data_IF_511293449542
#
_entry.id   IF_511293449542
#
_cell.length_a   1.000
_cell.length_b   1.000
_cell.length_c   1.000
_cell.angle_alpha   90.00
_cell.angle_beta   90.00
_cell.angle_gamma   90.00
#
_symmetry.space_group_name_H-M   'P 1'
#
loop_
_entity.id
_entity.type
_entity.pdbx_description
1 polymer ?
#
# COMPACT_ATOMS: atom_id res chain seq x y z
N UNK A 1 21.64 15.01 0.70
CA UNK A 1 20.61 14.16 -0.04
C UNK A 1 20.49 14.46 -1.40
N UNK A 2 20.34 13.62 -1.85
CA UNK A 2 20.33 13.14 -3.26
C UNK A 2 19.21 13.15 -3.92
N UNK A 3 18.62 13.92 -5.08
CA UNK A 3 17.19 13.78 -5.61
C UNK A 3 17.69 13.65 -7.54
N UNK A 4 17.30 12.03 -7.27
CA UNK A 4 17.12 11.16 -8.98
C UNK A 4 16.50 11.95 -9.59
N UNK A 5 16.97 12.37 -10.68
CA UNK A 5 16.04 12.74 -11.97
C UNK A 5 15.12 12.03 -12.48
N UNK A 6 13.76 12.54 -12.45
CA UNK A 6 12.22 11.74 -12.79
C UNK A 6 12.58 11.66 -14.12
N UNK A 7 13.30 12.56 -15.01
CA UNK A 7 13.08 13.36 -16.25
C UNK A 7 11.88 13.33 -16.81
N UNK A 8 10.92 14.11 -16.00
CA UNK A 8 9.76 14.60 -15.95
C UNK A 8 9.40 15.55 -14.77
N UNK A 9 9.22 16.72 -15.63
CA UNK A 9 9.06 17.83 -14.86
C UNK A 9 7.29 18.11 -14.11
N UNK A 10 7.64 17.87 -13.03
CA UNK A 10 6.62 17.04 -11.76
C UNK A 10 5.52 18.96 -11.52
N UNK A 11 6.09 19.88 -11.79
CA UNK A 11 4.94 21.26 -12.35
C UNK A 11 3.96 21.39 -13.85
N UNK A 12 4.93 20.64 -14.54
CA UNK A 12 3.77 20.49 -15.92
C UNK A 12 3.01 19.39 -16.09
N UNK A 13 3.79 18.06 -15.68
CA UNK A 13 3.31 16.81 -15.78
C UNK A 13 1.47 16.79 -15.00
N UNK A 14 0.61 16.81 -15.91
CA UNK A 14 -0.58 16.75 -15.67
C UNK A 14 -1.24 15.50 -15.35
N UNK A 15 -0.32 14.13 -15.18
CA UNK A 15 -0.44 12.62 -14.96
C UNK A 15 -1.01 12.29 -16.23
N UNK A 16 -1.71 12.94 -17.41
CA UNK A 16 -2.86 11.89 -18.23
C UNK A 16 -2.67 10.89 -19.00
N UNK A 17 -1.38 10.32 -18.78
CA UNK A 17 -0.96 8.72 -18.78
C UNK A 17 -0.59 8.47 -20.34
N UNK A 18 -0.62 9.31 -21.29
CA UNK A 18 -0.21 9.21 -22.79
C UNK A 18 0.84 8.81 -23.35
N UNK A 19 1.88 9.46 -22.36
CA UNK A 19 3.53 9.29 -22.42
C UNK A 19 3.82 7.96 -22.20
N UNK A 20 2.56 7.02 -21.28
CA UNK A 20 2.51 5.68 -21.19
C UNK A 20 2.25 4.93 -22.15
N UNK A 21 0.92 5.29 -22.38
CA UNK A 21 0.40 4.56 -23.55
C UNK A 21 1.22 4.53 -25.16
N UNK A 22 1.41 5.62 -24.94
CA UNK A 22 2.79 5.57 -26.24
C UNK A 22 3.75 4.63 -25.89
N UNK A 23 4.35 4.71 -25.28
CA UNK A 23 5.93 4.09 -25.27
C UNK A 23 5.89 2.64 -24.96
N UNK A 24 6.55 2.29 -25.89
CA UNK A 24 6.49 0.81 -26.86
C UNK A 24 7.65 0.26 -26.12
N UNK A 25 8.57 0.21 -24.92
CA UNK A 25 9.72 -0.32 -24.03
C UNK A 25 7.99 -1.10 -22.80
N UNK A 26 7.89 -2.17 -22.93
CA UNK A 26 7.66 -3.38 -21.53
C UNK A 26 8.61 -3.19 -20.65
N UNK A 27 8.14 -3.64 -19.34
CA UNK A 27 9.60 -3.39 -18.10
C UNK A 27 8.10 -4.24 -17.04
N UNK A 28 9.04 -5.44 -16.85
CA UNK A 28 8.81 -6.03 -15.17
C UNK A 28 8.56 -4.94 -14.64
N UNK A 29 7.19 -5.10 -13.61
CA UNK A 29 6.00 -4.12 -12.52
C UNK A 29 6.50 -4.98 -11.47
N UNK A 30 7.55 -4.30 -11.09
CA UNK A 30 7.93 -4.12 -9.50
C UNK A 30 7.05 -3.62 -8.68
N UNK A 31 6.41 -3.50 -8.75
CA UNK A 31 5.17 -2.92 -7.69
C UNK A 31 4.41 -4.10 -7.70
N UNK A 32 4.05 -4.44 -8.59
CA UNK A 32 2.66 -5.86 -9.15
C UNK A 32 3.52 -7.02 -8.98
N UNK A 33 4.88 -7.21 -8.33
CA UNK A 33 5.62 -8.41 -7.93
C UNK A 33 5.44 -9.06 -8.95
N UNK A 34 6.08 -8.59 -10.36
CA UNK A 34 5.99 -9.64 -11.20
C UNK A 34 5.34 -9.50 -12.22
N UNK A 35 3.88 -9.61 -11.72
CA UNK A 35 3.13 -10.39 -12.24
C UNK A 35 2.28 -9.76 -13.62
N UNK A 36 2.53 -8.79 -13.82
CA UNK A 36 1.78 -7.79 -14.93
C UNK A 36 3.29 -7.08 -15.46
N UNK A 37 3.54 -6.34 -16.52
CA UNK A 37 4.82 -5.64 -17.47
C UNK A 37 3.90 -4.23 -17.27
N UNK A 38 4.72 -3.30 -16.63
CA UNK A 38 4.93 -1.57 -16.71
C UNK A 38 5.55 -1.27 -17.77
N UNK A 39 5.29 0.18 -17.96
CA UNK A 39 6.06 0.66 -19.26
C UNK A 39 7.75 1.80 -18.54
N UNK A 40 8.00 1.75 -19.65
CA UNK A 40 9.23 2.92 -19.08
C UNK A 40 8.89 4.53 -18.43
N UNK A 41 8.07 4.84 -19.09
CA UNK A 41 8.07 6.08 -18.43
C UNK A 41 6.25 5.48 -17.68
N UNK A 42 6.28 5.63 -16.33
CA UNK A 42 5.50 4.40 -15.73
C UNK A 42 5.12 5.70 -14.67
N UNK A 43 3.98 5.70 -13.63
CA UNK A 43 3.53 6.26 -12.00
C UNK A 43 3.14 4.60 -11.62
N UNK A 44 4.07 5.01 -10.44
CA UNK A 44 4.15 3.18 -9.10
C UNK A 44 2.58 2.86 -9.15
N UNK A 45 1.98 3.85 -9.04
CA UNK A 45 0.55 2.75 -8.84
C UNK A 45 -0.64 3.81 -8.92
N UNK A 46 -1.92 3.91 -9.21
CA UNK A 46 -2.39 4.95 -9.50
C UNK A 46 -3.20 6.16 -8.43
N UNK A 47 -2.61 5.82 -7.23
CA UNK A 47 -2.78 6.61 -6.23
C UNK A 47 -1.48 7.19 -5.77
N UNK A 48 -0.71 6.65 -6.41
CA UNK A 48 0.81 7.28 -6.10
C UNK A 48 0.94 9.19 -5.60
N UNK A 49 1.65 9.78 -4.57
CA UNK A 49 1.34 11.08 -4.57
C UNK A 49 3.20 11.01 -4.19
N UNK A 50 3.49 12.22 -5.00
CA UNK A 50 2.60 13.27 -5.99
C UNK A 50 2.20 11.89 -7.07
N UNK A 51 1.06 12.49 -7.31
CA UNK A 51 0.72 11.48 -8.85
C UNK A 51 1.39 12.44 -10.17
N UNK A 52 2.73 11.64 -10.17
CA UNK A 52 3.82 12.61 -12.07
C UNK A 52 4.07 10.95 -12.15
N UNK A 53 4.18 11.15 -13.49
CA UNK A 53 4.94 9.68 -14.22
C UNK A 53 6.53 10.38 -13.76
N UNK A 54 7.17 9.32 -14.10
CA UNK A 54 9.21 8.95 -14.20
C UNK A 54 9.21 8.22 -15.24
N UNK A 55 10.44 8.70 -15.27
CA UNK A 55 11.30 7.63 -16.71
C UNK A 55 12.15 6.89 -16.08
N UNK A 56 12.18 5.47 -16.04
CA UNK A 56 12.97 4.48 -15.80
C UNK A 56 14.07 4.14 -17.02
N UNK A 57 15.45 4.92 -16.21
CA UNK A 57 16.44 5.28 -17.23
C UNK A 57 16.98 3.88 -17.55
N UNK A 58 16.88 3.12 -16.51
CA UNK A 58 17.64 1.81 -17.05
C UNK A 58 17.10 0.94 -18.37
N UNK A 59 15.43 1.29 -18.80
CA UNK A 59 14.84 0.66 -19.76
C UNK A 59 14.47 1.08 -20.44
N UNK A 60 15.12 2.75 -20.37
CA UNK A 60 14.11 3.58 -21.55
C UNK A 60 15.39 3.37 -22.71
N UNK A 61 14.38 2.92 -24.13
CA UNK A 61 14.91 3.21 -25.41
C UNK A 61 15.81 4.50 -25.56
N UNK A 62 14.73 5.43 -24.92
CA UNK A 62 16.01 6.92 -25.42
C UNK A 62 17.44 6.67 -24.50
N UNK A 63 17.48 6.39 -23.15
CA UNK A 63 18.72 6.49 -22.85
C UNK A 63 19.89 5.19 -23.33
N UNK A 64 19.25 4.06 -23.60
CA UNK A 64 19.31 3.21 -24.40
C UNK A 64 20.14 3.07 -25.53
N UNK A 65 19.66 3.92 -26.35
CA UNK A 65 19.94 4.13 -27.79
C UNK A 65 19.88 5.81 -28.65
N UNK A 66 19.50 6.39 -27.85
CA UNK A 66 19.09 7.74 -27.83
C UNK A 66 18.11 7.72 -28.88
N UNK A 67 17.32 7.69 -29.37
CA UNK A 67 16.27 8.07 -30.77
C UNK A 67 14.62 7.52 -30.59
N UNK A 68 14.25 7.05 -29.30
CA UNK A 68 12.91 7.09 -29.19
C UNK A 68 11.92 8.16 -28.73
N UNK A 69 12.12 8.87 -28.02
CA UNK A 69 11.86 10.41 -27.82
C UNK A 69 9.80 10.41 -28.08
N UNK A 70 8.79 8.99 -27.66
CA UNK A 70 7.90 9.18 -27.81
C UNK A 70 6.61 9.34 -27.10
N UNK A 71 7.59 9.40 -25.56
CA UNK A 71 6.66 10.17 -24.46
C UNK A 71 6.84 11.80 -24.54
N UNK A 72 8.35 12.34 -25.38
CA UNK A 72 8.25 13.39 -25.41
C UNK A 72 7.29 14.26 -26.46
N UNK A 73 7.00 13.39 -27.81
CA UNK A 73 6.17 14.00 -28.72
C UNK A 73 4.64 13.64 -28.24
N UNK A 74 4.55 13.05 -27.28
CA UNK A 74 3.12 12.52 -26.93
C UNK A 74 2.72 13.59 -25.82
N UNK A 75 2.83 14.25 -25.16
CA UNK A 75 3.08 14.94 -24.27
C UNK A 75 2.62 16.38 -24.41
N UNK A 76 1.23 16.42 -23.64
CA UNK A 76 0.53 17.56 -24.03
C UNK A 76 1.31 18.92 -23.26
N UNK A 77 1.77 18.57 -22.13
CA UNK A 77 2.26 19.56 -21.52
C UNK A 77 3.50 19.60 -21.22
N UNK A 78 4.42 19.08 -22.47
CA UNK A 78 5.34 19.14 -22.85
C UNK A 78 6.79 19.34 -21.44
N UNK A 79 6.16 18.44 -20.51
CA UNK A 79 7.11 17.86 -18.93
C UNK A 79 8.02 17.03 -19.43
N UNK A 80 8.16 16.22 -20.34
CA UNK A 80 9.21 15.28 -20.51
C UNK A 80 10.47 15.85 -20.56
N UNK A 81 11.27 15.73 -19.69
CA UNK A 81 13.23 16.42 -19.55
C UNK A 81 13.78 15.64 -19.59
N UNK A 82 14.73 15.06 -21.13
CA UNK A 82 15.65 13.78 -20.59
C UNK A 82 16.87 14.47 -20.15
N UNK A 83 17.15 15.58 -19.69
CA UNK A 83 17.98 16.61 -19.50
C UNK A 83 17.89 16.56 -18.29
N UNK A 84 17.57 16.24 -17.56
CA UNK A 84 17.53 16.28 -15.98
C UNK A 84 18.41 15.50 -15.14
N UNK A 85 19.23 16.63 -14.45
CA UNK A 85 20.43 15.31 -13.81
C UNK A 85 19.76 15.66 -12.27
N UNK A 86 20.76 15.12 -11.49
CA UNK A 86 20.93 14.46 -10.12
C UNK A 86 21.15 15.57 -9.86
N UNK A 87 20.46 16.04 -8.32
CA UNK A 87 20.39 17.41 -7.58
C UNK A 87 21.08 16.93 -6.61
N UNK A 88 22.12 17.64 -5.76
CA UNK A 88 22.69 17.36 -4.26
C UNK A 88 21.60 18.59 -3.44
N UNK A 89 21.57 18.53 -2.48
CA UNK A 89 21.35 18.90 -1.30
C UNK A 89 21.95 18.67 -0.04
N UNK A 90 22.21 19.82 0.38
CA UNK A 90 22.39 20.10 2.20
C UNK A 90 21.04 20.73 2.78
N UNK A 91 21.02 20.07 3.52
CA UNK A 91 20.12 20.41 4.40
C UNK A 91 20.31 20.08 6.09
N UNK A 92 20.58 21.23 6.81
CA UNK A 92 20.95 21.17 8.16
C UNK A 92 19.79 20.70 8.85
N UNK A 93 19.92 19.69 10.19
CA UNK A 93 18.58 19.16 10.78
C UNK A 93 19.00 18.99 11.88
N UNK A 94 18.55 19.27 12.87
CA UNK A 94 18.89 18.85 14.35
C UNK A 94 18.30 17.31 14.78
N UNK A 95 17.77 16.53 14.38
CA UNK A 95 17.10 15.40 14.43
C UNK A 95 16.69 14.69 13.18
N UNK A 96 17.23 13.29 13.04
CA UNK A 96 16.45 12.48 12.14
C UNK A 96 16.09 11.39 12.50
N UNK A 97 14.99 10.43 12.17
CA UNK A 97 13.91 9.54 12.11
C UNK A 97 14.24 8.87 10.92
N UNK A 98 14.81 7.53 10.94
CA UNK A 98 14.69 6.12 10.45
C UNK A 98 13.20 5.92 10.13
N UNK A 99 12.84 5.60 9.08
CA UNK A 99 11.49 5.13 8.92
C UNK A 99 11.68 4.19 7.36
N UNK A 100 12.77 3.59 7.23
CA UNK A 100 13.33 2.66 6.14
C UNK A 100 11.99 1.38 5.73
N UNK A 101 11.14 0.93 7.08
CA UNK A 101 10.88 -0.29 6.83
C UNK A 101 11.46 -1.44 6.84
N UNK A 102 10.80 -2.48 6.32
CA UNK A 102 11.43 -3.60 5.71
C UNK A 102 10.89 -4.37 4.26
N UNK A 103 11.50 -5.53 3.96
CA UNK A 103 11.62 -6.27 2.86
C UNK A 103 10.86 -7.43 3.15
N UNK A 104 10.03 -8.28 2.15
CA UNK A 104 10.14 -9.37 2.19
C UNK A 104 10.88 -10.30 2.34
N UNK A 105 11.11 -11.55 2.72
CA UNK A 105 12.46 -12.67 2.59
C UNK A 105 11.78 -13.47 1.34
N UNK A 106 13.33 -13.46 0.67
CA UNK A 106 12.92 -13.80 -0.82
C UNK A 106 13.21 -15.82 -0.61
N UNK A 107 11.98 -16.02 -1.21
CA UNK A 107 11.50 -17.88 -1.12
C UNK A 107 12.36 -18.34 -2.20
N UNK A 108 13.32 -17.79 -2.64
CA UNK A 108 13.90 -18.52 -3.85
C UNK A 108 15.29 -19.16 -3.10
N UNK A 109 15.82 -19.32 -2.02
CA UNK A 109 16.67 -20.35 -1.59
C UNK A 109 15.89 -21.51 -0.95
N UNK A 110 14.68 -21.43 -0.77
CA UNK A 110 13.61 -22.60 -0.21
C UNK A 110 13.01 -23.72 -1.25
N UNK A 111 13.69 -24.12 -2.05
CA UNK A 111 13.99 -24.83 -3.39
C UNK A 111 12.69 -25.72 -3.21
N UNK A 112 12.45 -26.16 -1.80
CA UNK A 112 11.40 -27.33 -1.65
C UNK A 112 10.49 -26.86 -1.78
N UNK A 113 10.02 -25.42 -1.43
CA UNK A 113 8.39 -25.14 -2.02
C UNK A 113 8.10 -24.66 -2.82
N UNK A 114 9.09 -24.53 -4.17
CA UNK A 114 8.79 -24.62 -5.54
C UNK A 114 8.36 -23.38 -5.69
N UNK A 115 8.89 -22.50 -5.19
CA UNK A 115 8.41 -20.90 -5.85
C UNK A 115 9.60 -20.59 -7.13
N UNK A 116 9.34 -20.26 -8.07
CA UNK A 116 9.83 -19.53 -9.65
C UNK A 116 9.95 -20.88 -10.45
N UNK A 117 9.40 -22.21 -9.57
CA UNK A 117 9.32 -23.71 -10.35
C UNK A 117 8.03 -24.16 -10.89
N UNK A 118 7.29 -23.74 -9.56
CA UNK A 118 6.02 -23.71 -10.22
C UNK A 118 5.23 -22.52 -10.28
N UNK A 119 4.42 -22.41 -11.36
CA UNK A 119 3.71 -21.53 -11.67
C UNK A 119 2.20 -20.66 -10.53
N UNK A 120 2.00 -21.85 -10.06
CA UNK A 120 0.53 -21.69 -8.81
C UNK A 120 1.47 -21.65 -7.52
N UNK A 121 2.91 -21.29 -7.16
CA UNK A 121 3.50 -21.25 -5.77
C UNK A 121 3.16 -19.63 -6.63
N UNK A 122 2.82 -18.89 -5.71
CA UNK A 122 3.01 -17.27 -5.40
C UNK A 122 3.53 -17.53 -3.74
N UNK A 123 4.15 -15.96 -3.93
CA UNK A 123 4.16 -15.39 -2.64
C UNK A 123 2.95 -14.31 -2.01
N UNK A 124 2.90 -14.49 -0.94
CA UNK A 124 2.15 -13.11 0.23
C UNK A 124 1.86 -12.08 -0.43
N UNK A 125 2.89 -11.53 -0.99
CA UNK A 125 2.99 -10.36 -1.49
C UNK A 125 2.56 -10.29 -2.48
N UNK A 126 2.81 -11.15 -3.91
CA UNK A 126 2.07 -11.65 -5.20
C UNK A 126 0.13 -11.82 -4.88
N UNK A 127 -0.43 -12.66 -4.02
CA UNK A 127 -1.23 -12.60 -3.47
C UNK A 127 -1.64 -11.35 -3.65
N UNK A 128 -1.60 -10.16 -2.25
CA UNK A 128 -2.11 -9.06 -2.22
C UNK A 128 -1.99 -8.29 -3.70
N UNK A 129 -1.29 -7.99 -4.47
CA UNK A 129 -1.55 -7.75 -5.79
C UNK A 129 -2.73 -8.42 -6.27
N UNK A 130 -2.67 -9.97 -6.47
CA UNK A 130 -3.68 -10.26 -7.03
C UNK A 130 -5.19 -9.97 -6.81
N UNK A 131 -5.25 -9.46 -5.22
CA UNK A 131 -6.68 -9.28 -4.75
C UNK A 131 -6.94 -7.70 -4.84
N UNK A 132 -5.67 -7.08 -5.12
CA UNK A 132 -5.96 -5.51 -4.78
C UNK A 132 -6.60 -4.81 -6.21
N UNK A 133 -7.53 -4.49 -5.90
CA UNK A 133 -8.91 -3.64 -6.76
C UNK A 133 -7.69 -2.88 -8.28
N UNK A 134 -6.94 -1.95 -7.33
CA UNK A 134 -5.21 -1.84 -8.55
C UNK A 134 -4.48 -2.47 -9.13
N UNK A 135 -4.51 -3.76 -8.22
CA UNK A 135 -3.03 -4.46 -8.90
C UNK A 135 -3.97 -5.46 -10.12
N UNK A 136 -2.61 -6.15 -11.26
CA UNK A 136 -2.67 -6.25 -12.48
C UNK A 136 -4.20 -6.95 -13.02
N UNK A 137 -4.50 -7.70 -12.08
CA UNK A 137 -5.50 -8.71 -11.74
C UNK A 137 -7.07 -8.01 -12.06
N UNK A 138 -6.94 -6.68 -11.50
CA UNK A 138 -8.30 -5.57 -10.90
C UNK A 138 -9.29 -6.62 -9.68
N UNK A 139 -8.65 -7.24 -8.78
CA UNK A 139 -9.26 -8.26 -7.48
C UNK A 139 -9.24 -9.00 -8.17
N UNK A 140 -9.08 -9.71 -9.53
CA UNK A 140 -9.84 -11.02 -9.26
C UNK A 140 -9.00 -12.17 -9.41
N UNK A 141 -9.45 -12.96 -8.19
CA UNK A 141 -8.43 -14.05 -7.74
C UNK A 141 -8.03 -15.40 -9.24
N UNK A 142 -6.86 -15.25 -9.18
CA UNK A 142 -6.57 -15.83 -10.91
C UNK A 142 -5.36 -16.90 -10.15
N UNK A 143 -5.17 -18.04 -11.03
CA UNK A 143 -3.67 -18.86 -10.69
C UNK A 143 -2.94 -18.38 -12.06
N UNK A 144 -1.82 -18.40 -11.63
CA UNK A 144 -0.82 -17.55 -12.69
C UNK A 144 -0.49 -18.38 -14.01
N UNK A 145 -0.88 -19.83 -14.08
CA UNK A 145 -0.48 -20.91 -14.87
C UNK A 145 -1.09 -20.80 -16.10
N UNK A 146 -2.80 -20.64 -15.54
CA UNK A 146 -3.61 -20.62 -16.87
C UNK A 146 -5.08 -19.12 -16.84
N UNK A 147 -4.85 -18.45 -15.41
CA UNK A 147 -6.01 -17.46 -15.24
C UNK A 147 -7.09 -17.84 -14.68
N UNK A 148 -7.32 -19.00 -14.83
CA UNK A 148 -8.86 -19.22 -14.05
C UNK A 148 -8.68 -19.26 -12.04
N UNK A 149 -9.97 -18.69 -11.56
CA UNK A 149 -9.99 -19.24 -10.36
C UNK A 149 -9.97 -20.24 -9.85
N UNK A 150 -8.35 -20.44 -8.72
CA UNK A 150 -8.44 -21.27 -8.32
C UNK A 150 -9.72 -22.05 -6.97
N UNK A 151 -10.25 -23.44 -7.13
CA UNK A 151 -11.62 -23.88 -5.96
C UNK A 151 -10.20 -24.25 -4.40
N UNK A 152 -9.32 -24.33 -4.64
CA UNK A 152 -8.58 -25.71 -3.63
C UNK A 152 -6.89 -24.77 -2.92
N UNK A 153 -6.85 -23.55 -2.30
CA UNK A 153 -5.53 -22.87 -1.50
C UNK A 153 -5.03 -23.30 -0.37
N UNK A 154 -3.83 -23.49 -0.73
CA UNK A 154 -2.66 -23.23 0.66
C UNK A 154 -2.11 -22.14 1.00
N UNK A 155 -2.23 -21.69 2.27
CA UNK A 155 -1.01 -20.77 3.03
C UNK A 155 0.09 -21.36 3.60
N UNK A 156 0.96 -20.99 3.58
CA UNK A 156 2.54 -22.28 4.29
C UNK A 156 3.23 -21.06 5.05
N UNK A 157 2.45 -20.89 6.42
CA UNK A 157 3.45 -20.05 7.25
C UNK A 157 4.57 -20.13 7.75
N UNK A 158 5.20 -19.32 7.89
CA UNK A 158 7.04 -19.39 8.51
C UNK A 158 7.60 -19.52 7.66
N UNK A 159 7.45 -19.00 6.25
CA UNK A 159 8.50 -18.88 5.04
C UNK A 159 9.73 -17.72 5.63
N UNK A 160 10.79 -18.30 5.08
CA UNK A 160 11.82 -17.55 5.84
C UNK A 160 12.01 -17.42 6.89
N UNK A 161 11.08 -17.27 8.47
CA UNK A 161 10.75 -17.11 9.44
C UNK A 161 11.19 -18.10 10.83
N UNK A 162 11.76 -17.96 11.72
CA UNK A 162 11.52 -18.90 12.68
C UNK A 162 12.29 -20.82 12.30
N UNK A 163 13.53 -20.30 11.58
CA UNK A 163 14.06 -21.17 11.07
C UNK A 163 15.97 -20.91 11.16
N UNK A 164 16.44 -21.52 11.60
CA UNK A 164 17.97 -21.75 11.57
C UNK A 164 18.81 -21.96 11.43
N UNK A 165 17.88 -23.30 10.31
CA UNK A 165 18.57 -24.46 9.42
C UNK A 165 18.74 -24.27 7.57
N UNK A 166 18.05 -23.22 7.43
CA UNK A 166 17.73 -22.91 6.46
C UNK A 166 18.02 -22.07 6.21
N UNK A 167 19.56 -21.84 4.39
CA UNK A 167 20.01 -20.40 4.30
C UNK A 167 19.09 -19.87 4.11
N UNK A 168 19.57 -18.28 4.01
CA UNK A 168 19.24 -17.17 4.03
C UNK A 168 17.56 -17.05 4.71
N UNK A 169 17.49 -18.26 5.75
CA UNK A 169 15.55 -17.93 6.84
C UNK A 169 16.57 -17.52 7.94
N UNK A 170 15.46 -16.66 8.79
CA UNK A 170 15.78 -15.80 9.95
C UNK A 170 15.08 -17.03 11.26
N UNK A 171 15.81 -16.89 12.35
CA UNK A 171 15.33 -17.90 13.15
C UNK A 171 14.18 -17.24 14.11
N UNK A 172 14.31 -15.87 14.00
CA UNK A 172 12.85 -14.90 14.53
C UNK A 172 11.61 -14.88 14.02
N UNK A 173 10.27 -14.56 14.85
CA UNK A 173 9.30 -14.57 14.29
C UNK A 173 8.79 -13.16 13.26
N UNK A 174 8.53 -12.81 12.52
CA UNK A 174 8.25 -11.85 11.49
C UNK A 174 6.92 -10.69 12.03
N UNK A 175 6.29 -11.33 12.77
CA UNK A 175 5.49 -10.69 13.68
C UNK A 175 3.99 -10.44 13.32
N UNK A 176 2.94 -10.56 11.93
CA UNK A 176 2.39 -9.96 10.75
C UNK A 176 1.78 -11.46 10.00
N UNK A 177 2.73 -12.30 9.64
CA UNK A 177 2.09 -13.35 8.72
C UNK A 177 1.61 -14.02 9.46
N UNK A 178 1.11 -14.33 10.38
CA UNK A 178 0.25 -15.06 10.57
C UNK A 178 -1.57 -14.24 10.34
N UNK A 179 -1.45 -13.05 10.55
CA UNK A 179 -2.33 -12.09 10.29
C UNK A 179 -3.15 -11.84 9.23
N UNK A 180 -1.77 -11.65 8.23
CA UNK A 180 -2.21 -11.63 6.62
C UNK A 180 -2.34 -12.28 5.97
N UNK A 181 -1.97 -13.75 6.38
CA UNK A 181 -2.67 -15.26 5.61
C UNK A 181 -4.19 -15.08 5.67
N UNK A 182 -4.61 -15.44 7.53
CA UNK A 182 -5.92 -15.19 7.82
C UNK A 182 -6.77 -14.00 7.06
N UNK A 183 -6.11 -12.97 6.54
CA UNK A 183 -6.88 -11.79 6.00
C UNK A 183 -7.01 -12.12 4.49
N UNK A 184 -5.68 -12.47 3.75
CA UNK A 184 -5.87 -12.86 2.54
C UNK A 184 -6.67 -14.17 2.25
N UNK A 185 -6.65 -15.28 2.79
CA UNK A 185 -7.54 -16.29 3.11
C UNK A 185 -8.91 -15.94 2.99
N UNK A 186 -9.37 -15.37 3.84
CA UNK A 186 -10.81 -14.23 4.43
C UNK A 186 -10.85 -14.03 3.23
N UNK A 187 -10.46 -12.82 2.26
CA UNK A 187 -10.67 -11.66 0.87
C UNK A 187 -10.94 -12.58 0.04
N UNK A 188 -9.70 -13.57 -0.34
CA UNK A 188 -10.55 -14.62 -1.11
C UNK A 188 -11.37 -15.49 -0.96
N UNK A 189 -11.77 -15.80 -0.50
CA UNK A 189 -13.42 -16.54 -0.19
C UNK A 189 -14.03 -15.28 0.00
N UNK A 190 -14.07 -13.98 0.30
CA UNK A 190 -15.01 -12.94 -0.36
C UNK A 190 -14.90 -12.81 -1.57
N UNK A 191 -13.77 -12.94 -2.76
CA UNK A 191 -13.94 -12.83 -3.96
C UNK A 191 -14.34 -13.92 -4.55
N UNK A 192 -14.17 -15.24 -4.41
CA UNK A 192 -14.26 -16.24 -5.10
C UNK A 192 -15.67 -17.00 -4.92
N UNK A 193 -16.04 -16.65 -3.37
CA UNK A 193 -17.57 -17.49 -2.76
C UNK A 193 -17.27 -18.20 -1.80
N UNK A 194 -18.11 -18.80 -1.12
CA UNK A 194 -17.93 -20.05 -0.07
C UNK A 194 -17.25 -20.59 -0.38
N UNK A 195 -17.57 -21.43 -1.31
CA UNK A 195 -17.14 -22.86 -1.53
C UNK A 195 -15.44 -23.05 -1.81
N UNK A 196 -14.62 -21.72 -1.99
CA UNK A 196 -13.58 -21.99 -1.87
C UNK A 196 -12.91 -22.58 -0.31
N UNK A 197 -11.97 -23.89 -0.57
CA UNK A 197 -11.55 -24.21 0.11
C UNK A 197 -10.05 -23.76 0.36
N UNK A 198 -9.77 -23.46 1.66
CA UNK A 198 -8.70 -21.94 2.20
C UNK A 198 -8.11 -22.88 3.56
N UNK A 199 -6.91 -23.74 3.06
CA UNK A 199 -6.49 -23.91 4.30
C UNK A 199 -4.87 -23.35 4.48
N UNK A 200 -4.00 -22.86 6.11
CA UNK A 200 -3.70 -22.04 6.27
C UNK A 200 -2.67 -23.32 7.09
N UNK A 201 -1.67 -23.72 6.93
CA UNK A 201 -0.44 -24.73 7.47
C UNK A 201 0.08 -23.72 8.14
N UNK A 202 0.27 -24.02 9.50
CA UNK A 202 0.75 -22.93 10.77
C UNK A 202 1.67 -23.95 12.22
N UNK A 203 2.85 -23.32 12.65
CA UNK A 203 3.09 -24.23 13.76
C UNK A 203 2.33 -23.48 15.06
N UNK A 204 2.24 -22.54 15.30
CA UNK A 204 1.55 -21.42 15.51
C UNK A 204 1.18 -20.38 15.23
N UNK A 205 -0.33 -19.85 15.46
CA UNK A 205 -1.00 -18.85 15.33
C UNK A 205 -0.78 -17.58 16.60
N UNK A 206 -0.26 -16.79 15.76
CA UNK A 206 -0.16 -15.42 16.52
C UNK A 206 -0.81 -14.50 16.45
N UNK A 207 -1.66 -14.54 17.14
CA UNK A 207 -2.95 -13.53 16.88
C UNK A 207 -3.28 -12.58 18.29
N UNK A 208 -1.50 -11.88 18.31
CA UNK A 208 -1.99 -11.14 19.68
C UNK A 208 -2.20 -9.57 19.48
N UNK A 209 -2.14 -8.97 18.61
CA UNK A 209 -3.55 -7.76 18.70
C UNK A 209 -4.82 -7.57 18.90
N UNK A 210 -4.58 -6.36 19.40
CA UNK A 210 -6.40 -6.45 20.06
C UNK A 210 -7.24 -6.51 18.33
N UNK A 211 -8.75 -7.71 18.57
CA UNK A 211 -9.07 -7.99 18.28
C UNK A 211 -9.14 -8.86 17.08
N UNK A 212 -7.46 -9.14 17.25
CA UNK A 212 -6.77 -10.37 15.94
C UNK A 212 -7.49 -11.85 16.22
N UNK A 213 -7.30 -12.20 17.60
CA UNK A 213 -8.06 -13.43 17.79
C UNK A 213 -9.37 -13.85 17.30
N UNK A 214 -10.41 -12.55 17.26
CA UNK A 214 -11.58 -12.16 17.26
C UNK A 214 -11.78 -12.72 15.53
N UNK A 215 -10.89 -11.72 14.49
CA UNK A 215 -10.77 -11.83 13.51
C UNK A 215 -10.78 -13.55 12.41
N UNK A 216 -8.92 -14.00 13.56
CA UNK A 216 -9.03 -15.22 13.34
C UNK A 216 -10.34 -16.34 13.61
N UNK A 217 -10.57 -16.57 15.11
CA UNK A 217 -12.00 -17.08 14.82
C UNK A 217 -13.07 -16.46 14.35
N UNK A 218 -13.50 -15.29 13.41
CA UNK A 218 -14.78 -15.63 12.81
C UNK A 218 -14.12 -15.94 11.02
N UNK A 219 -12.55 -16.37 10.99
CA UNK A 219 -11.90 -17.03 9.53
C UNK A 219 -12.44 -18.28 9.76
N UNK A 220 -12.09 -18.96 10.99
CA UNK A 220 -12.45 -20.12 11.23
C UNK A 220 -14.25 -20.82 10.72
N UNK A 221 -14.62 -20.26 12.10
CA UNK A 221 -16.11 -20.37 12.30
C UNK A 221 -16.93 -19.87 11.18
N UNK A 222 -16.97 -19.06 10.85
CA UNK A 222 -18.06 -18.21 9.73
C UNK A 222 -18.03 -18.53 8.36
N UNK A 223 -16.23 -18.37 7.79
CA UNK A 223 -16.41 -18.21 6.83
C UNK A 223 -15.49 -20.03 6.51
N UNK A 224 -15.50 -21.17 7.53
CA UNK A 224 -14.82 -22.08 7.00
C UNK A 224 -13.13 -22.38 6.45
N UNK A 225 -12.67 -21.25 7.05
CA UNK A 225 -11.23 -21.12 6.82
C UNK A 225 -10.53 -22.66 7.70
N UNK A 226 -9.65 -23.45 7.03
CA UNK A 226 -9.44 -24.77 7.81
C UNK A 226 -7.78 -24.12 8.15
N UNK A 227 -7.50 -24.38 9.44
CA UNK A 227 -5.81 -24.09 10.30
C UNK A 227 -5.69 -25.20 10.56
N UNK A 228 -4.70 -25.91 9.74
CA UNK A 228 -4.10 -27.14 9.95
C UNK A 228 -2.39 -26.96 10.51
N UNK A 229 -2.23 -27.47 12.03
CA UNK A 229 -1.30 -27.47 12.66
C UNK A 229 -0.14 -28.33 12.48
N UNK A 230 0.99 -28.05 11.16
CA UNK A 230 1.96 -28.74 10.51
C UNK A 230 2.53 -27.54 9.64
N UNK A 231 3.95 -27.47 9.77
CA UNK A 231 5.08 -27.53 8.73
C UNK A 231 5.18 -27.83 7.86
N UNK A 232 4.87 -27.36 6.91
CA UNK A 232 5.05 -28.32 5.73
C UNK A 232 6.44 -28.25 5.17
N UNK A 233 6.80 -29.92 4.82
CA UNK A 233 7.95 -29.94 4.49
C UNK A 233 8.32 -29.47 3.04
N UNK A 234 7.61 -30.00 1.82
CA UNK A 234 7.78 -29.61 0.32
C UNK A 234 6.55 -29.44 -0.45
N UNK A 235 6.74 -28.71 -1.46
CA UNK A 235 5.63 -28.62 -2.36
C UNK A 235 6.10 -29.16 -3.67
N UNK A 236 5.06 -30.63 -4.13
CA UNK A 236 5.75 -31.15 -5.36
C UNK A 236 4.20 -30.85 -5.91
N UNK A 237 4.57 -31.10 -7.30
CA UNK A 237 3.67 -31.82 -8.44
C UNK A 237 3.02 -32.80 -8.36
N UNK A 238 1.13 -32.25 -8.04
CA UNK A 238 0.36 -33.61 -7.74
C UNK A 238 0.47 -34.81 -8.76
N UNK A 239 0.28 -34.31 -10.15
CA UNK A 239 1.09 -35.68 -11.14
C UNK A 239 1.79 -34.82 -12.19
N UNK A 240 3.19 -35.36 -12.71
CA UNK A 240 4.10 -34.96 -13.72
C UNK A 240 3.20 -34.67 -15.30
N UNK A 241 3.67 -33.13 -15.15
CA UNK A 241 3.42 -31.83 -15.92
C UNK A 241 1.92 -31.31 -15.36
N UNK A 242 1.37 -31.73 -14.80
CA UNK A 242 -0.01 -31.16 -13.96
C UNK A 242 1.17 -29.39 -13.53
N UNK A 243 -0.14 -28.43 -13.15
CA UNK A 243 0.50 -26.96 -12.46
C UNK A 243 -0.64 -27.41 -11.33
N UNK A 244 -1.01 -28.21 -10.58
CA UNK A 244 -2.12 -28.90 -9.64
C UNK A 244 -0.68 -29.12 -8.62
N UNK A 245 -0.55 -28.72 -7.20
CA UNK A 245 0.38 -28.73 -6.01
C UNK A 245 0.03 -29.93 -5.22
N UNK A 246 0.61 -30.90 -4.42
CA UNK A 246 0.61 -31.30 -3.59
C UNK A 246 1.42 -31.35 -2.55
N UNK A 247 0.78 -31.06 -0.96
CA UNK A 247 1.28 -31.32 -0.27
C UNK A 247 1.33 -31.70 1.02
N UNK A 248 2.33 -32.98 1.22
CA UNK A 248 2.39 -33.34 2.45
C UNK A 248 2.71 -32.40 3.82
N UNK A 249 1.96 -33.10 4.78
CA UNK A 249 1.96 -32.57 6.27
C UNK A 249 1.46 -33.97 7.14
N UNK A 250 2.02 -33.67 8.66
CA UNK A 250 1.52 -34.68 9.24
C UNK A 250 -0.13 -34.11 10.21
N UNK A 251 -0.60 -34.78 10.61
CA UNK A 251 -1.53 -33.99 11.25
C UNK A 251 -1.52 -34.09 13.08
N UNK A 252 -2.51 -34.00 13.80
CA UNK A 252 -1.94 -33.72 15.12
C UNK A 252 -1.87 -35.57 15.87
N UNK A 253 -2.50 -36.45 14.99
CA UNK A 253 -2.52 -37.63 15.65
C UNK A 253 -1.27 -38.66 14.84
N UNK A 254 -0.48 -37.79 14.45
CA UNK A 254 1.01 -38.50 13.85
C UNK A 254 0.98 -38.96 12.20
N UNK A 255 -0.47 -38.87 11.51
CA UNK A 255 -0.93 -39.46 10.66
C UNK A 255 -0.07 -38.97 9.07
N UNK A 256 0.78 -39.60 8.04
CA UNK A 256 1.34 -38.65 7.05
C UNK A 256 -0.15 -38.52 6.42
N UNK A 257 -0.40 -36.97 5.59
CA UNK A 257 -1.17 -37.08 4.51
C UNK A 257 -0.97 -35.83 3.60
N UNK A 258 -1.61 -36.53 2.50
CA UNK A 258 -0.86 -35.57 1.02
C UNK A 258 -2.43 -34.62 0.94
N UNK A 259 -2.54 -33.94 0.79
CA UNK A 259 -3.83 -32.46 0.18
C UNK A 259 -3.34 -32.00 -1.11
N UNK A 260 -4.14 -32.35 -2.36
CA UNK A 260 -4.09 -31.65 -3.26
C UNK A 260 -4.58 -30.04 -3.82
N UNK A 261 -3.58 -29.39 -3.86
CA UNK A 261 -4.11 -27.84 -4.01
C UNK A 261 -3.65 -27.54 -5.50
N UNK A 262 -4.83 -26.13 -5.90
CA UNK A 262 -4.77 -25.34 -7.28
C UNK A 262 -3.64 -24.44 -7.28
N UNK A 263 -3.28 -24.00 -6.05
CA UNK A 263 -2.56 -22.83 -5.37
C UNK A 263 -2.13 -22.34 -4.16
N UNK A 264 -0.41 -22.52 -4.07
CA UNK A 264 0.09 -22.31 -2.63
C UNK A 264 0.70 -20.86 -2.64
N UNK A 265 0.37 -20.27 -1.49
CA UNK A 265 0.52 -18.99 -1.18
C UNK A 265 1.77 -19.31 -0.18
N UNK A 266 3.20 -18.72 -0.19
CA UNK A 266 3.97 -18.21 0.68
C UNK A 266 4.12 -17.02 1.89
N UNK A 267 3.36 -17.47 2.63
CA UNK A 267 3.70 -16.72 3.73
C UNK A 267 5.24 -16.26 4.65
N UNK A 268 5.71 -15.40 3.65
CA UNK A 268 7.09 -14.56 3.70
C UNK A 268 7.18 -13.80 5.02
N UNK A 269 8.12 -13.96 5.67
CA UNK A 269 8.66 -13.21 6.49
C UNK A 269 8.92 -11.66 6.11
N UNK A 270 9.66 -11.09 7.25
CA UNK A 270 10.34 -9.71 7.00
C UNK A 270 11.81 -9.67 7.46
N UNK A 271 12.72 -9.12 6.79
CA UNK A 271 13.79 -9.09 6.78
C UNK A 271 14.23 -7.13 6.97
N UNK A 272 15.30 -7.01 7.14
CA UNK A 272 15.91 -5.47 7.03
C UNK A 272 16.61 -5.69 6.06
N UNK A 273 15.99 -4.57 4.86
CA UNK A 273 17.17 -3.97 3.56
C UNK A 273 18.31 -3.84 3.93
N UNK A 274 18.68 -4.10 2.85
CA UNK A 274 20.20 -3.48 2.96
C UNK A 274 20.74 -2.10 3.22
N UNK A 275 20.14 -1.58 2.39
CA UNK A 275 20.09 0.28 2.87
C UNK A 275 20.06 0.34 4.10
N UNK A 276 19.00 -0.13 4.99
CA UNK A 276 19.23 0.68 6.41
C UNK A 276 20.36 -0.17 7.22
N UNK A 277 20.92 -1.13 6.48
CA UNK A 277 21.90 -1.64 7.25
C UNK A 277 23.43 -0.33 6.76
N UNK A 278 23.49 -0.66 5.57
CA UNK A 278 24.17 0.93 4.91
C UNK A 278 24.10 2.07 5.39
N UNK A 279 22.60 2.77 6.09
CA UNK A 279 22.53 3.59 6.60
C UNK A 279 22.89 3.60 7.96
N UNK A 280 22.85 2.58 8.80
CA UNK A 280 23.22 2.56 10.01
C UNK A 280 24.19 2.64 9.84
N UNK A 281 25.26 1.83 9.32
CA UNK A 281 27.09 2.19 9.04
C UNK A 281 27.16 3.47 8.93
N UNK A 282 26.85 4.35 8.15
CA UNK A 282 27.13 5.97 7.54
C UNK A 282 26.76 6.97 8.63
N UNK A 283 25.21 6.25 9.59
CA UNK A 283 25.12 7.39 10.89
C UNK A 283 25.88 6.70 12.40
N UNK A 284 26.47 5.91 12.18
CA UNK A 284 27.48 4.69 13.66
C UNK A 284 26.48 4.73 14.04
N UNK A 285 25.54 3.94 13.88
CA UNK A 285 24.30 3.23 14.47
C UNK A 285 24.35 1.85 15.12
N UNK A 286 23.99 0.90 15.77
CA UNK A 286 24.27 -0.01 16.25
C UNK A 286 22.77 -0.90 15.53
N UNK A 287 23.07 -2.31 15.04
CA UNK A 287 22.47 -3.26 14.93
C UNK A 287 22.44 -4.15 15.81
N UNK A 288 21.33 -4.97 16.10
CA UNK A 288 20.72 -6.26 16.74
C UNK A 288 21.71 -7.53 16.17
N UNK A 289 21.23 -8.59 16.43
CA UNK A 289 21.61 -9.61 16.10
C UNK A 289 21.29 -10.18 14.73
N UNK A 290 19.82 -9.79 14.70
CA UNK A 290 18.80 -9.93 13.35
C UNK A 290 18.72 -9.32 12.18
N UNK A 291 19.58 -7.92 12.04
CA UNK A 291 20.43 -6.88 11.02
C UNK A 291 19.26 -5.94 10.85
N UNK A 292 18.26 -5.18 12.44
CA UNK A 292 17.66 -4.59 12.31
C UNK A 292 18.50 -3.31 12.83
N UNK A 293 17.72 -2.13 13.31
CA UNK A 293 18.00 -0.84 13.97
C UNK A 293 17.90 -1.24 15.26
N UNK A 294 19.23 -1.77 16.52
CA UNK A 294 19.13 -1.79 17.60
C UNK A 294 18.53 -0.93 18.59
N UNK A 295 17.80 -1.13 19.34
CA UNK A 295 16.86 -0.58 20.38
C UNK A 295 16.21 -1.19 21.40
N UNK A 296 15.98 -0.88 22.86
CA UNK A 296 15.56 -1.17 24.30
C UNK A 296 14.29 -0.79 24.34
N UNK A 297 13.88 -1.69 25.47
CA UNK A 297 12.43 -1.54 26.43
C UNK A 297 12.26 -0.35 26.78
N UNK A 298 13.13 0.74 27.33
CA UNK A 298 13.10 1.88 27.64
C UNK A 298 12.97 2.90 27.04
N UNK A 299 13.65 2.62 25.64
CA UNK A 299 13.77 3.47 25.09
C UNK A 299 13.66 3.10 23.38
N UNK A 300 12.27 2.51 22.96
CA UNK A 300 12.09 1.69 21.78
C UNK A 300 12.12 2.62 20.40
N UNK A 301 12.44 3.87 20.44
CA UNK A 301 12.31 4.80 19.54
C UNK A 301 14.09 5.04 19.41
N UNK A 302 14.50 5.06 20.08
CA UNK A 302 15.85 5.73 19.96
C UNK A 302 16.73 4.78 19.69
N UNK A 303 18.02 5.14 18.98
CA UNK A 303 19.07 4.31 18.31
C UNK A 303 20.15 4.49 19.90
N UNK A 304 21.59 4.17 19.67
CA UNK A 304 22.67 4.38 20.05
C UNK A 304 23.29 5.53 20.01
N UNK A 305 22.53 6.09 18.77
CA UNK A 305 23.28 7.84 18.38
C UNK A 305 21.99 8.61 18.95
N UNK A 306 22.71 9.63 20.00
CA UNK A 306 21.98 10.97 20.12
C UNK A 306 21.27 11.81 18.92
N UNK A 307 19.89 12.56 18.86
CA UNK A 307 19.51 12.67 17.75
C UNK A 307 19.45 11.61 16.69
N UNK A 308 19.84 10.65 16.09
CA UNK A 308 18.83 9.87 15.12
C UNK A 308 18.11 8.87 16.11
N UNK A 309 16.46 8.54 15.54
CA UNK A 309 15.47 7.90 16.09
C UNK A 309 14.89 7.27 15.16
N UNK A 310 14.16 5.84 15.65
CA UNK A 310 13.71 4.75 14.31
C UNK A 310 12.70 4.31 14.71
N UNK A 311 11.42 4.18 13.72
CA UNK A 311 10.13 3.57 14.09
C UNK A 311 10.11 2.57 13.07
N UNK A 312 9.03 1.30 13.51
CA UNK A 312 8.48 0.50 12.52
C UNK A 312 9.18 -0.63 11.97
N UNK A 313 9.16 -1.08 11.12
CA UNK A 313 9.58 -2.37 10.64
C UNK A 313 11.30 -2.29 10.10
N UNK A 314 11.86 -1.03 9.94
CA UNK A 314 13.27 -0.65 10.20
C UNK A 314 13.63 -0.92 11.58
N UNK A 315 13.47 -1.21 12.80
CA UNK A 315 13.53 -1.98 14.45
C UNK A 315 13.42 -2.82 14.07
N UNK A 316 12.15 -3.40 13.83
CA UNK A 316 11.66 -4.66 14.22
C UNK A 316 10.33 -4.84 13.38
N UNK A 317 10.58 -6.63 13.14
CA UNK A 317 8.99 -6.79 12.30
C UNK A 317 7.89 -6.45 13.32
N UNK A 318 7.27 -5.40 12.87
CA UNK A 318 5.78 -5.17 13.48
C UNK A 318 4.75 -4.82 12.28
N UNK A 319 3.73 -4.39 13.03
CA UNK A 319 1.95 -4.39 12.01
C UNK A 319 1.98 -2.65 11.94
N UNK A 320 0.87 -2.40 10.70
CA UNK A 320 0.50 -1.07 10.73
C UNK A 320 0.48 0.09 11.84
N UNK A 321 -0.39 -1.02 13.01
CA UNK A 321 -1.03 -0.30 14.21
C UNK A 321 0.53 0.29 15.18
N UNK A 322 1.19 -0.86 15.26
CA UNK A 322 2.39 -0.23 15.35
C UNK A 322 3.67 0.50 15.01
N UNK A 323 3.66 0.58 13.68
CA UNK A 323 4.59 1.31 12.76
C UNK A 323 3.93 2.66 13.73
N UNK A 324 2.75 3.16 13.27
CA UNK A 324 2.09 4.58 13.22
C UNK A 324 2.00 4.79 14.85
N UNK A 325 2.17 4.39 15.88
CA UNK A 325 2.55 4.41 17.21
C UNK A 325 4.12 4.82 17.62
N UNK A 326 4.77 4.08 16.90
CA UNK A 326 6.29 4.04 16.73
C UNK A 326 6.61 5.21 16.34
N UNK A 327 6.33 6.07 15.18
CA UNK A 327 6.41 6.91 14.34
C UNK A 327 6.05 8.16 15.09
N UNK A 328 4.94 8.36 15.63
CA UNK A 328 4.34 9.19 16.40
C UNK A 328 5.08 9.01 18.10
N UNK A 329 5.61 8.53 18.58
CA UNK A 329 6.76 8.26 19.61
C UNK A 329 8.20 8.97 19.60
N UNK A 330 8.48 8.65 18.29
CA UNK A 330 9.70 8.99 17.56
C UNK A 330 9.34 10.69 17.22
N UNK A 331 8.54 10.84 16.72
CA UNK A 331 8.31 12.63 16.33
C UNK A 331 8.30 13.35 17.93
N UNK A 332 8.03 12.80 18.88
CA UNK A 332 7.39 13.24 20.22
C UNK A 332 9.12 13.58 20.51
N UNK A 333 9.90 12.19 20.42
CA UNK A 333 10.92 12.47 21.07
C UNK A 333 12.14 13.69 20.82
N UNK A 334 11.95 13.46 18.81
CA UNK A 334 12.15 14.68 18.14
C UNK A 334 11.72 16.18 18.84
N UNK A 335 11.01 16.06 19.05
CA UNK A 335 10.15 17.42 19.42
C UNK A 335 10.74 17.89 20.85
N UNK A 336 10.70 17.01 21.12
CA UNK A 336 11.69 17.34 23.17
C UNK A 336 12.77 17.40 22.40
N UNK A 337 13.48 16.88 21.86
CA UNK A 337 15.37 17.75 21.87
C UNK A 337 15.64 19.15 20.90
N UNK A 338 14.15 19.23 20.17
CA UNK A 338 14.07 20.37 19.18
C UNK A 338 13.34 21.53 20.13
N UNK A 339 13.20 21.28 21.09
CA UNK A 339 11.92 22.29 22.12
C UNK A 339 12.27 23.45 21.90
N UNK A 340 13.99 23.74 22.21
CA UNK A 340 14.36 25.63 22.06
C UNK A 340 14.09 25.95 20.78
N UNK A 341 14.19 25.10 19.38
CA UNK A 341 14.15 25.41 18.46
C UNK A 341 12.74 25.78 17.44
N UNK A 342 11.72 25.00 18.66
CA UNK A 342 10.33 25.05 17.98
C UNK A 342 9.87 26.26 17.58
N UNK A 343 9.45 26.05 16.44
CA UNK A 343 8.55 27.40 15.34
C UNK A 343 9.61 28.15 14.61
N UNK A 344 10.89 27.92 14.73
CA UNK A 344 11.95 28.84 14.26
C UNK A 344 12.17 28.73 12.37
N UNK A 345 11.84 27.90 11.95
CA UNK A 345 12.05 27.39 11.04
C UNK A 345 10.47 27.09 10.02
N UNK A 346 9.76 27.62 11.02
CA UNK A 346 8.06 26.88 10.21
C UNK A 346 7.85 28.04 8.65
N UNK A 347 7.52 27.28 7.40
CA UNK A 347 7.05 27.86 6.69
C UNK A 347 5.27 27.62 6.63
N UNK A 348 5.24 28.58 6.67
CA UNK A 348 3.51 29.00 6.15
C UNK A 348 3.17 28.96 4.20
N UNK A 349 2.24 28.00 4.64
CA UNK A 349 1.68 27.79 3.45
C UNK A 349 0.19 28.91 3.35
N UNK A 350 0.83 29.53 1.76
CA UNK A 350 0.10 30.92 1.20
C UNK A 350 -1.26 30.20 0.80
N UNK A 351 -2.03 30.99 1.51
CA UNK A 351 -3.61 30.12 0.77
C UNK A 351 -4.36 31.81 -0.60
N UNK A 352 -4.95 31.25 -1.22
CA UNK A 352 -5.91 32.23 -1.50
C UNK A 352 -6.23 33.00 -0.73
N UNK A 353 -6.79 34.68 -1.22
CA UNK A 353 -7.36 35.34 -0.06
C UNK A 353 -9.11 34.38 -0.01
N UNK A 354 -9.67 34.73 0.73
CA UNK A 354 -10.73 33.76 1.21
C UNK A 354 -12.02 34.85 0.38
N UNK A 355 -12.84 34.07 -0.25
CA UNK A 355 -14.22 34.35 -1.47
C UNK A 355 -15.04 35.28 0.10
N UNK A 356 -14.79 36.26 -0.40
CA UNK A 356 -16.38 37.40 0.60
C UNK A 356 -17.57 36.31 0.67
N UNK A 357 -18.12 35.84 0.81
CA UNK A 357 -19.74 35.00 0.32
C UNK A 357 -20.34 35.25 1.76
N UNK A 358 -20.46 36.59 2.40
CA UNK A 358 -21.87 37.24 3.31
C UNK A 358 -23.45 37.86 2.35
N UNK A 359 -22.93 37.92 0.87
CA UNK A 359 -24.10 38.07 0.34
C UNK A 359 -24.38 37.60 -0.81
N UNK A 360 -23.58 36.42 -1.12
CA UNK A 360 -24.07 35.45 -2.05
C UNK A 360 -25.03 34.29 -2.17
N UNK A 361 -25.80 33.87 -2.52
CA UNK A 361 -27.18 33.32 -3.12
C UNK A 361 -26.17 31.76 -2.44
N UNK A 362 -26.59 30.93 -1.57
CA UNK A 362 -26.32 29.57 -1.53
C UNK A 362 -25.97 29.00 -2.87
N UNK A 363 -24.78 28.30 -3.16
CA UNK A 363 -24.83 27.12 -4.08
C UNK A 363 -23.59 25.79 -3.04
N UNK A 364 -24.33 25.12 -3.10
CA UNK A 364 -23.90 23.97 -2.36
C UNK A 364 -23.19 22.71 -3.74
N UNK A 365 -22.33 22.30 -3.42
CA UNK A 365 -21.56 21.08 -4.40
C UNK A 365 -21.75 19.85 -3.05
N UNK A 366 -22.20 18.91 -3.57
CA UNK A 366 -22.21 17.56 -3.40
C UNK A 366 -21.86 16.51 -3.32
N UNK A 367 -20.47 15.59 -3.20
CA UNK A 367 -19.19 14.77 -3.32
C UNK A 367 -19.53 13.48 -3.12
N UNK A 368 -19.80 12.28 -3.32
CA UNK A 368 -20.45 11.52 -3.00
C UNK A 368 -19.09 10.16 -3.52
N UNK A 369 -18.75 9.55 -2.29
CA UNK A 369 -17.47 9.22 -2.23
C UNK A 369 -17.62 7.93 -2.74
N UNK A 370 -17.41 6.64 -3.76
CA UNK A 370 -17.68 5.30 -3.80
C UNK A 370 -17.01 4.45 -2.69
N UNK A 371 -15.98 4.27 -2.97
CA UNK A 371 -14.41 4.33 -1.82
C UNK A 371 -14.34 2.60 -2.16
N UNK A 372 -14.35 1.93 -3.24
CA UNK A 372 -14.69 0.91 -3.92
C UNK A 372 -15.31 0.14 -3.17
N UNK A 373 -15.54 -1.00 -2.35
CA UNK A 373 -16.23 -2.13 -2.12
C UNK A 373 -16.77 -1.30 -0.51
N UNK A 374 -16.12 -0.43 0.14
CA UNK A 374 -16.43 -0.33 1.22
C UNK A 374 -17.41 0.52 1.30
N UNK A 375 -18.04 1.80 0.36
CA UNK A 375 -19.13 2.69 0.42
C UNK A 375 -19.65 1.75 -0.73
N UNK A 376 -19.58 1.68 -1.55
CA UNK A 376 -20.00 0.98 -3.34
C UNK A 376 -20.36 -0.34 -2.80
N UNK A 377 -20.43 -0.70 -2.20
CA UNK A 377 -20.51 -2.43 -2.17
C UNK A 377 -21.74 -2.16 -1.50
N UNK A 378 -22.06 -1.36 -0.51
CA UNK A 378 -23.58 -1.33 0.25
C UNK A 378 -24.30 -0.11 -0.16
N UNK A 379 -23.65 1.02 -0.87
CA UNK A 379 -24.45 1.85 -0.40
C UNK A 379 -24.31 2.00 -1.79
N UNK A 380 -25.94 2.45 -2.81
CA UNK A 380 -26.27 3.07 -4.15
C UNK A 380 -25.80 4.50 -4.59
N UNK A 381 -24.34 4.74 -4.38
CA UNK A 381 -23.78 6.10 -4.36
C UNK A 381 -24.36 6.97 -5.73
N UNK A 382 -24.24 6.20 -7.06
CA UNK A 382 -25.27 6.70 -7.85
C UNK A 382 -26.77 7.47 -7.79
N UNK A 383 -27.38 6.66 -6.63
CA UNK A 383 -28.58 7.39 -6.48
C UNK A 383 -28.46 7.92 -5.19
N UNK A 384 -27.33 8.00 -4.18
CA UNK A 384 -27.47 9.15 -3.60
C UNK A 384 -27.26 10.31 -3.97
N UNK A 385 -26.21 10.27 -4.70
CA UNK A 385 -26.00 11.43 -5.58
C UNK A 385 -27.29 12.59 -6.74
N UNK A 386 -28.08 11.16 -7.06
CA UNK A 386 -28.78 11.96 -7.75
C UNK A 386 -30.26 12.53 -6.91
N UNK A 387 -30.06 11.90 -5.69
CA UNK A 387 -30.84 12.41 -4.69
C UNK A 387 -30.30 13.93 -4.45
N UNK A 388 -29.36 13.67 -3.74
CA UNK A 388 -28.59 15.28 -3.56
C UNK A 388 -28.84 16.25 -4.39
N UNK A 389 -29.32 16.04 -5.76
CA UNK A 389 -29.04 17.02 -6.93
C UNK A 389 -30.48 17.89 -6.68
N UNK A 390 -31.27 16.73 -5.95
CA UNK A 390 -32.81 17.40 -5.53
C UNK A 390 -32.71 18.72 -4.60
N UNK A 391 -31.54 18.45 -3.70
CA UNK A 391 -31.46 19.03 -2.49
C UNK A 391 -31.76 20.72 -2.46
N UNK A 392 -32.45 21.66 -1.84
CA UNK A 392 -32.53 22.84 -2.09
C UNK A 392 -31.01 23.52 -1.76
N UNK A 393 -30.67 24.64 -2.52
CA UNK A 393 -29.39 24.78 -3.10
C UNK A 393 -28.23 24.32 -2.99
N UNK A 394 -28.47 22.81 -3.50
CA UNK A 394 -27.27 21.94 -4.22
C UNK A 394 -27.34 22.40 -6.06
N UNK A 395 -26.04 23.45 -6.56
CA UNK A 395 -26.11 23.30 -7.95
C UNK A 395 -25.21 22.00 -8.79
N UNK A 396 -24.58 21.66 -8.10
CA UNK A 396 -23.71 20.53 -8.47
C UNK A 396 -23.59 19.19 -7.55
N UNK A 397 -23.82 18.10 -7.82
CA UNK A 397 -23.78 16.56 -7.23
C UNK A 397 -22.87 15.80 -8.02
N UNK A 398 -21.80 15.05 -7.72
CA UNK A 398 -21.04 14.24 -8.23
C UNK A 398 -20.60 13.43 -7.22
N UNK A 399 -19.98 12.19 -8.20
CA UNK A 399 -19.83 11.07 -7.54
C UNK A 399 -18.13 10.58 -7.92
N UNK A 400 -17.02 10.22 -6.76
CA UNK A 400 -16.09 9.87 -7.41
C UNK A 400 -15.68 8.91 -7.05
N UNK A 401 -14.68 7.86 -7.44
CA UNK A 401 -14.44 6.56 -6.60
C UNK A 401 -13.34 6.78 -5.24
N UNK A 402 -12.81 7.64 -5.39
CA UNK A 402 -11.67 7.77 -4.18
C UNK A 402 -11.69 9.47 -3.79
N UNK A 403 -12.81 10.17 -2.83
CA UNK A 403 -12.36 11.49 -2.94
C UNK A 403 -11.07 12.04 -2.13
N UNK A 404 -10.68 10.96 -1.22
CA UNK A 404 -9.43 11.48 -0.81
C UNK A 404 -7.97 11.07 -1.88
N UNK A 405 -7.99 11.40 -3.00
CA UNK A 405 -7.06 11.11 -3.90
C UNK A 405 -6.99 12.39 -4.68
N UNK A 406 -5.23 12.74 -4.94
CA UNK A 406 -5.19 14.14 -4.96
C UNK A 406 -6.05 14.11 -6.29
N UNK A 407 -6.46 14.01 -6.92
CA UNK A 407 -6.72 14.08 -8.69
C UNK A 407 -8.43 14.81 -8.04
N UNK A 408 -8.77 13.73 -6.75
CA UNK A 408 -10.06 14.13 -7.26
C UNK A 408 -10.23 15.65 -6.19
N UNK A 409 -9.39 15.44 -5.40
CA UNK A 409 -9.44 17.17 -4.85
C UNK A 409 -9.10 17.99 -5.54
N UNK A 410 -8.16 17.93 -6.77
CA UNK A 410 -8.27 18.84 -7.52
C UNK A 410 -10.05 18.96 -8.41
N UNK A 411 -9.99 17.68 -9.03
CA UNK A 411 -11.73 18.05 -9.57
C UNK A 411 -12.35 18.49 -8.49
N UNK A 412 -12.60 18.39 -6.89
CA UNK A 412 -13.76 19.28 -6.12
C UNK A 412 -13.05 20.93 -6.34
N UNK A 413 -11.99 20.80 -6.09
CA UNK A 413 -11.37 22.61 -6.35
C UNK A 413 -12.03 22.88 -7.95
N UNK A 414 -11.89 22.58 -8.45
CA UNK A 414 -12.26 22.70 -10.36
C UNK A 414 -13.77 22.89 -10.45
N UNK A 415 -14.76 22.17 -9.90
CA UNK A 415 -16.02 22.26 -9.37
C UNK A 415 -16.28 23.38 -8.65
N UNK A 416 -15.65 24.19 -7.84
CA UNK A 416 -15.82 24.92 -6.60
C UNK A 416 -16.14 26.22 -7.62
N UNK A 417 -14.66 26.31 -8.79
CA UNK A 417 -14.37 27.18 -9.47
C UNK A 417 -15.75 27.56 -10.96
N UNK A 418 -15.88 26.53 -11.26
CA UNK A 418 -16.35 26.03 -12.45
C UNK A 418 -17.86 26.53 -12.44
N UNK A 419 -18.59 26.10 -10.75
CA UNK A 419 -19.55 25.99 -10.39
C UNK A 419 -20.06 27.33 -9.84
N UNK A 420 -19.14 27.93 -9.12
CA UNK A 420 -19.11 29.40 -8.38
C UNK A 420 -19.69 28.43 -7.13
N UNK A 421 -19.11 27.20 -6.12
CA UNK A 421 -19.70 26.51 -5.46
C UNK A 421 -18.78 27.71 -3.86
N UNK A 422 -20.31 27.70 -3.07
CA UNK A 422 -20.18 28.19 -2.01
C UNK A 422 -20.18 28.02 -0.41
N UNK A 423 -20.97 26.00 -0.65
CA UNK A 423 -20.81 25.47 0.20
C UNK A 423 -20.29 23.85 -0.44
N UNK A 424 -19.56 22.90 0.52
CA UNK A 424 -19.51 21.57 0.03
C UNK A 424 -19.77 20.76 1.17
N UNK A 425 -20.65 19.99 0.27
CA UNK A 425 -20.52 18.70 1.22
C UNK A 425 -19.90 17.36 0.92
N UNK A 426 -18.84 16.96 1.84
CA UNK A 426 -18.16 15.75 1.44
C UNK A 426 -19.18 14.58 2.16
N UNK A 427 -19.70 13.48 1.47
CA UNK A 427 -20.62 12.21 1.71
C UNK A 427 -19.40 10.86 1.70
N UNK A 428 -18.37 10.73 2.41
CA UNK A 428 -17.48 9.73 2.67
C UNK A 428 -17.07 9.18 3.95
N UNK A 429 -15.86 8.50 4.25
CA UNK A 429 -15.24 7.90 5.16
C UNK A 429 -15.19 8.94 6.41
N UNK A 430 -14.77 9.01 7.31
CA UNK A 430 -14.65 8.94 8.82
C UNK A 430 -13.73 10.54 8.38
N UNK A 431 -14.82 11.86 9.45
CA UNK A 431 -14.35 12.61 9.05
C UNK A 431 -12.81 12.71 10.33
N UNK A 432 -13.27 12.53 11.23
CA UNK A 432 -11.83 12.02 12.10
C UNK A 432 -10.70 12.28 11.07
N UNK A 433 -10.42 11.14 10.33
CA UNK A 433 -9.16 11.40 9.39
C UNK A 433 -9.24 12.11 8.41
N UNK A 434 -10.44 12.59 7.70
CA UNK A 434 -10.41 13.71 5.99
C UNK A 434 -10.84 14.62 5.87
N UNK A 435 -11.65 15.09 7.51
CA UNK A 435 -12.21 16.30 7.45
C UNK A 435 -11.07 17.45 7.13
N UNK A 436 -9.72 17.59 8.13
CA UNK A 436 -8.69 18.51 7.77
C UNK A 436 -8.21 18.33 5.97
N UNK A 437 -8.05 17.23 5.87
CA UNK A 437 -8.13 17.71 4.43
C UNK A 437 -8.87 18.40 3.32
N UNK A 438 -10.10 17.65 3.64
CA UNK A 438 -11.34 18.10 2.86
C UNK A 438 -10.90 19.98 2.85
N UNK A 439 -10.73 20.67 4.38
CA UNK A 439 -11.12 21.59 4.72
C UNK A 439 -9.68 22.28 3.74
N UNK A 440 -8.49 21.87 3.56
CA UNK A 440 -7.33 21.98 3.41
C UNK A 440 -8.17 22.32 1.55
N UNK A 441 -8.38 21.63 1.31
CA UNK A 441 -8.91 21.03 -0.15
C UNK A 441 -9.83 22.59 -0.73
N UNK A 442 -10.84 22.88 0.33
CA UNK A 442 -11.47 23.85 0.04
C UNK A 442 -10.98 25.04 -0.30
N UNK A 443 -9.80 25.53 1.10
CA UNK A 443 -9.27 26.76 1.37
C UNK A 443 -8.24 27.21 0.25
N UNK A 444 -7.56 25.95 -0.47
CA UNK A 444 -6.95 26.12 -2.05
C UNK A 444 -8.04 26.49 -2.59
N UNK A 445 -9.30 26.39 -2.82
CA UNK A 445 -9.94 26.88 -3.35
C UNK A 445 -10.80 28.64 -3.15
N UNK A 446 -10.12 28.96 -2.34
CA UNK A 446 -10.14 30.22 -1.61
C UNK A 446 -11.64 30.45 -0.66
N UNK A 447 -12.26 29.32 -0.01
CA UNK A 447 -13.36 28.88 0.32
C UNK A 447 -13.11 28.91 1.81
N UNK A 448 -13.95 29.39 2.72
CA UNK A 448 -13.57 29.33 4.29
C UNK A 448 -13.69 27.95 4.41
N UNK A 449 -12.36 27.19 5.48
CA UNK A 449 -12.43 25.42 5.85
C UNK A 449 -13.74 25.42 6.47
N UNK A 450 -14.54 26.04 7.26
CA UNK A 450 -15.87 25.71 8.30
C UNK A 450 -16.77 26.24 7.20
N UNK A 451 -17.27 26.06 5.37
CA UNK A 451 -17.80 25.98 4.83
C UNK A 451 -18.55 24.38 4.37
N UNK A 452 -17.65 23.50 4.96
CA UNK A 452 -17.23 22.23 4.57
C UNK A 452 -18.52 21.50 5.29
N UNK A 453 -19.26 20.44 5.01
CA UNK A 453 -20.18 19.77 6.24
C UNK A 453 -19.28 18.11 5.54
N UNK A 454 -19.72 17.36 6.39
CA UNK A 454 -18.96 16.04 5.88
C UNK A 454 -20.16 15.08 7.06
N UNK A 455 -20.25 14.08 5.37
CA UNK A 455 -21.84 12.68 6.01
C UNK A 455 -20.58 11.81 5.70
N UNK A 456 -20.66 10.92 7.14
CA UNK A 456 -19.53 9.79 7.17
C UNK A 456 -20.62 8.73 6.63
N UNK A 457 -20.61 8.56 5.66
CA UNK A 457 -22.30 6.96 5.12
C UNK A 457 -20.65 6.08 4.96
N UNK A 458 -19.46 5.94 5.18
CA UNK A 458 -19.15 4.79 5.29
C UNK A 458 -19.26 4.22 6.91
N UNK A 459 -18.95 4.36 7.97
CA UNK A 459 -18.99 4.55 8.86
C UNK A 459 -20.66 4.29 9.66
N UNK A 460 -21.60 4.77 8.88
CA UNK A 460 -22.96 5.24 9.70
C UNK A 460 -23.70 4.48 8.96
N UNK A 461 -23.48 4.09 7.17
CA UNK A 461 -24.68 3.17 6.04
C UNK A 461 -24.58 2.20 6.00
N UNK A 462 -22.53 1.91 5.64
CA UNK A 462 -22.07 0.78 5.25
C UNK A 462 -21.28 -0.21 5.68
N UNK A 463 -21.30 0.13 7.30
CA UNK A 463 -20.47 -0.50 8.07
C UNK A 463 -21.45 -0.78 9.17
#
# INVERSE_FOLDING_TARGET
MREKPRYVDIDKCIACGLCAEKCPRKVDDVFNEHLNKRKAIYVEYPQAVPLKYAIDAENCIYFEKGKCRACEKFCPAGAIDFTQKERTFKMDVGSVVLAAGAEPADPSSLLFYGHGRFPNVITAMQMERTLNATGPYAGKLVRPSDGRTPEHIAWIQCVGSRDTNTAGSKGYCSGVCCMYAVKEATIAKEHAGKELDAAIFFMDMRTHGKGFERYYRRAEEDLGVRFIRSRVHSVVPATDGSNDLKVGYVDESGNVLEERFQMVVLSQGLKAPREVQAMAEKLDISMNSDGFIETNSLKPVETSRQGVFVCGCAANPVDIPQSVMEASAAASACASLLAESRHTMIRHKEYPPERGMETEKMRIGVFVCHCGINIGGVVDVPAVRDYARGLPGVVYAGDNPFSCSQDTQQAIRDAIAEHGLNRVVIAACTPRTHEPLFQETIREAGLNPYLLEFANIRDQDSW
#
